data_IF_213722156183
#
_entry.id   IF_213722156183
#
_cell.length_a   1.000
_cell.length_b   1.000
_cell.length_c   1.000
_cell.angle_alpha   90.00
_cell.angle_beta   90.00
_cell.angle_gamma   90.00
#
_symmetry.space_group_name_H-M   'P 1'
#
loop_
_entity.id
_entity.type
_entity.pdbx_description
1 polymer ?
#
# COMPACT_ATOMS: atom_id res chain seq x y z
N UNK A 1 -24.82 -2.55 42.92
CA UNK A 1 -24.15 -3.26 41.49
C UNK A 1 -25.29 -4.01 40.81
N UNK A 2 -25.82 -3.81 39.96
CA UNK A 2 -26.47 -4.34 39.34
C UNK A 2 -26.43 -5.94 39.39
N UNK A 3 -27.63 -6.98 39.87
CA UNK A 3 -27.48 -8.14 39.41
C UNK A 3 -27.80 -9.00 37.62
N UNK A 4 -26.94 -9.86 37.63
CA UNK A 4 -26.20 -10.30 36.69
C UNK A 4 -27.35 -11.88 35.92
N UNK A 5 -28.04 -11.78 35.50
CA UNK A 5 -28.23 -13.12 35.77
C UNK A 5 -28.35 -13.82 34.44
N UNK A 6 -28.44 -15.10 35.54
CA UNK A 6 -27.63 -16.28 34.04
C UNK A 6 -28.86 -17.15 33.90
N UNK A 7 -29.84 -17.28 34.33
CA UNK A 7 -30.69 -18.07 34.01
C UNK A 7 -31.58 -18.16 33.08
N UNK A 8 -32.35 -18.66 32.49
CA UNK A 8 -33.30 -19.23 31.18
C UNK A 8 -34.59 -18.30 31.57
N UNK A 9 -35.27 -18.58 32.75
CA UNK A 9 -36.31 -17.80 33.21
C UNK A 9 -36.55 -16.98 34.43
N UNK A 10 -35.43 -16.67 34.39
CA UNK A 10 -35.20 -15.84 35.65
C UNK A 10 -35.51 -15.77 37.17
N UNK A 11 -35.02 -17.33 37.30
CA UNK A 11 -35.28 -18.16 38.75
C UNK A 11 -34.07 -17.80 39.58
N UNK A 12 -32.96 -17.47 38.76
CA UNK A 12 -31.94 -16.63 40.11
C UNK A 12 -32.30 -15.25 40.81
N UNK A 13 -33.06 -14.32 39.53
CA UNK A 13 -33.67 -13.45 40.25
C UNK A 13 -34.79 -13.20 41.39
N UNK A 14 -35.19 -14.23 41.24
CA UNK A 14 -36.67 -14.56 41.79
C UNK A 14 -35.66 -15.11 43.48
N UNK A 15 -34.82 -16.39 43.23
CA UNK A 15 -34.04 -16.45 44.63
C UNK A 15 -33.01 -15.33 45.09
N UNK A 16 -32.61 -14.53 44.18
CA UNK A 16 -32.03 -13.39 44.56
C UNK A 16 -32.89 -12.50 45.17
N UNK A 17 -33.74 -12.22 44.96
CA UNK A 17 -35.08 -11.17 45.56
C UNK A 17 -35.00 -11.88 47.13
N UNK A 18 -35.43 -13.13 47.43
CA UNK A 18 -35.66 -13.70 48.27
C UNK A 18 -34.61 -13.77 49.39
N UNK A 19 -33.26 -14.20 48.71
CA UNK A 19 -31.98 -14.60 49.45
C UNK A 19 -30.89 -13.67 49.28
N UNK A 20 -30.37 -12.55 48.37
CA UNK A 20 -29.24 -11.52 48.33
C UNK A 20 -28.77 -10.89 49.84
N UNK A 21 -29.58 -10.98 50.69
CA UNK A 21 -29.33 -10.01 52.07
C UNK A 21 -28.40 -11.50 52.65
N UNK A 22 -28.44 -13.12 52.42
CA UNK A 22 -27.29 -13.48 52.46
C UNK A 22 -26.03 -13.51 51.62
N UNK A 23 -24.85 -13.47 52.48
CA UNK A 23 -23.64 -13.31 52.38
C UNK A 23 -22.59 -14.58 51.60
N UNK A 24 -22.78 -15.32 52.36
CA UNK A 24 -22.41 -16.69 51.81
C UNK A 24 -23.30 -17.99 52.13
N UNK A 25 -24.25 -17.71 51.15
CA UNK A 25 -25.23 -19.49 51.47
C UNK A 25 -24.40 -20.35 50.48
N UNK A 26 -25.58 -21.44 50.86
CA UNK A 26 -25.73 -22.37 49.97
C UNK A 26 -26.51 -23.21 49.23
N UNK A 27 -25.84 -23.84 48.34
CA UNK A 27 -27.17 -24.28 47.18
C UNK A 27 -26.71 -25.51 47.23
N UNK A 28 -28.14 -26.14 46.76
CA UNK A 28 -27.46 -28.00 46.04
C UNK A 28 -28.40 -27.41 44.50
N UNK A 29 -27.51 -27.84 43.56
CA UNK A 29 -28.15 -28.13 42.05
C UNK A 29 -28.24 -29.18 41.32
N UNK A 30 -29.70 -29.80 41.63
CA UNK A 30 -29.76 -31.03 40.56
C UNK A 30 -30.10 -31.26 39.46
N UNK A 31 -29.44 -32.29 38.14
CA UNK A 31 -29.37 -31.29 36.83
C UNK A 31 -29.31 -30.10 36.63
N UNK A 32 -27.22 -29.70 37.39
CA UNK A 32 -26.97 -28.49 36.87
C UNK A 32 -26.73 -28.26 35.48
N UNK A 33 -26.04 -29.22 34.90
CA UNK A 33 -25.77 -28.89 33.18
C UNK A 33 -24.89 -27.71 33.20
N UNK A 34 -24.91 -26.36 32.42
CA UNK A 34 -23.79 -25.75 32.32
C UNK A 34 -23.56 -25.18 33.39
N UNK A 35 -22.11 -24.62 33.66
CA UNK A 35 -21.91 -24.11 34.63
C UNK A 35 -22.09 -22.41 34.49
N UNK A 36 -22.29 -21.74 33.08
CA UNK A 36 -22.68 -20.74 32.84
C UNK A 36 -23.64 -20.40 32.08
N UNK A 37 -23.71 -21.09 31.23
CA UNK A 37 -25.17 -20.81 30.33
C UNK A 37 -26.73 -21.21 31.16
N UNK A 38 -27.60 -20.46 30.93
CA UNK A 38 -28.66 -20.86 31.70
C UNK A 38 -28.50 -21.37 33.23
N UNK A 39 -27.68 -20.92 33.71
CA UNK A 39 -27.17 -21.38 35.16
C UNK A 39 -28.15 -20.60 36.13
N UNK A 40 -28.93 -21.37 36.87
CA UNK A 40 -29.82 -21.03 38.03
C UNK A 40 -29.11 -20.28 39.05
N UNK A 41 -27.42 -20.89 39.64
CA UNK A 41 -26.57 -20.95 40.54
C UNK A 41 -25.41 -20.20 40.37
N UNK A 42 -25.27 -19.47 39.55
CA UNK A 42 -23.99 -18.89 38.48
C UNK A 42 -23.73 -17.33 39.25
N UNK A 43 -24.44 -16.78 39.50
CA UNK A 43 -24.77 -15.66 39.95
C UNK A 43 -24.61 -15.52 41.65
N UNK A 44 -25.02 -16.22 42.23
CA UNK A 44 -24.71 -16.90 43.65
C UNK A 44 -23.01 -17.22 44.10
N UNK A 45 -22.68 -17.90 43.01
CA UNK A 45 -21.21 -18.12 43.31
C UNK A 45 -20.25 -16.72 43.09
N UNK A 46 -20.37 -16.24 42.11
CA UNK A 46 -20.01 -14.61 41.56
C UNK A 46 -20.14 -13.93 42.83
N UNK A 47 -21.16 -13.91 43.58
CA UNK A 47 -21.33 -13.47 44.89
C UNK A 47 -20.62 -14.03 46.31
N UNK A 48 -20.13 -14.89 46.28
CA UNK A 48 -19.12 -15.60 46.98
C UNK A 48 -20.25 -17.03 47.46
N UNK A 49 -20.81 -17.38 47.18
CA UNK A 49 -21.52 -18.68 47.49
C UNK A 49 -21.18 -19.54 47.18
N UNK A 50 -21.57 -21.08 47.50
CA UNK A 50 -20.69 -22.46 47.53
C UNK A 50 -22.33 -23.02 47.67
N UNK A 51 -21.94 -23.96 46.70
CA UNK A 51 -23.20 -25.24 46.89
C UNK A 51 -22.45 -26.94 46.24
N UNK A 52 -23.36 -27.28 45.66
CA UNK A 52 -22.22 -29.03 45.26
C UNK A 52 -24.22 -29.11 43.76
N UNK A 53 -22.88 -29.12 42.28
CA UNK A 53 -23.62 -29.47 41.26
C UNK A 53 -23.62 -30.83 41.17
N UNK A 54 -24.38 -31.28 41.13
CA UNK A 54 -24.92 -32.70 40.62
C UNK A 54 -25.47 -33.21 39.08
N UNK A 55 -24.24 -33.02 38.15
CA UNK A 55 -24.18 -33.38 36.49
C UNK A 55 -23.56 -34.31 36.52
N UNK A 56 -24.25 -35.59 35.56
CA UNK A 56 -24.50 -36.91 35.12
C UNK A 56 -23.25 -37.22 34.22
N UNK A 57 -23.46 -35.84 33.01
CA UNK A 57 -22.56 -35.30 31.95
C UNK A 57 -21.20 -35.52 32.02
N UNK A 58 -20.43 -36.52 31.48
CA UNK A 58 -18.71 -35.77 31.54
C UNK A 58 -18.29 -34.92 31.01
N UNK A 59 -19.08 -34.25 29.84
CA UNK A 59 -18.68 -32.71 28.96
C UNK A 59 -18.96 -32.00 30.09
N UNK A 60 -19.97 -32.02 30.77
CA UNK A 60 -20.50 -30.76 31.53
C UNK A 60 -19.56 -30.28 32.89
N UNK A 61 -19.30 -31.72 33.53
CA UNK A 61 -18.91 -31.91 35.13
C UNK A 61 -17.16 -31.52 34.64
N UNK A 62 -16.61 -32.16 33.71
CA UNK A 62 -15.42 -31.28 33.55
C UNK A 62 -15.59 -29.55 33.33
N UNK A 63 -16.48 -29.15 32.88
CA UNK A 63 -16.61 -27.26 33.06
C UNK A 63 -16.72 -27.11 34.35
N UNK A 64 -17.50 -27.86 35.23
CA UNK A 64 -17.95 -27.20 36.00
C UNK A 64 -16.09 -27.68 37.27
N UNK A 65 -15.74 -28.18 36.79
CA UNK A 65 -14.11 -28.38 37.54
C UNK A 65 -13.54 -27.45 37.19
N UNK A 66 -13.96 -26.48 36.07
CA UNK A 66 -13.00 -25.42 35.39
C UNK A 66 -13.73 -24.12 36.08
N UNK A 67 -14.66 -23.77 35.79
CA UNK A 67 -15.53 -22.56 36.01
C UNK A 67 -15.90 -22.44 37.28
N UNK A 68 -15.78 -23.49 38.11
CA UNK A 68 -16.61 -23.84 39.60
C UNK A 68 -15.46 -24.30 40.55
N UNK A 69 -14.44 -24.47 40.38
CA UNK A 69 -13.67 -25.07 41.59
C UNK A 69 -13.65 -24.77 42.64
N UNK A 70 -14.73 -23.92 43.41
CA UNK A 70 -15.28 -23.89 44.80
C UNK A 70 -16.17 -24.74 44.79
N UNK A 71 -17.11 -25.11 44.00
CA UNK A 71 -18.16 -26.00 44.19
C UNK A 71 -17.65 -27.24 44.53
N UNK A 72 -18.65 -28.58 45.06
CA UNK A 72 -18.47 -29.41 44.94
C UNK A 72 -19.09 -29.97 44.16
N UNK A 73 -18.19 -30.32 42.58
CA UNK A 73 -18.90 -30.94 41.43
C UNK A 73 -18.85 -32.65 41.20
N UNK A 74 -20.13 -32.99 41.29
CA UNK A 74 -20.36 -34.54 41.19
C UNK A 74 -21.10 -34.88 39.95
N UNK A 75 -20.05 -35.78 39.65
CA UNK A 75 -20.03 -36.75 37.82
C UNK A 75 -21.02 -38.23 38.32
N UNK A 76 -22.43 -37.67 38.77
CA UNK A 76 -23.04 -38.65 39.67
C UNK A 76 -24.84 -38.20 39.19
N UNK A 77 -25.64 -38.90 38.94
CA UNK A 77 -26.92 -38.68 38.76
C UNK A 77 -28.00 -38.75 40.21
N UNK A 78 -28.70 -38.36 40.73
CA UNK A 78 -29.68 -38.62 41.75
C UNK A 78 -30.41 -38.99 41.55
N UNK A 79 -31.40 -40.12 42.96
CA UNK A 79 -32.27 -41.09 42.30
C UNK A 79 -32.61 -41.40 43.39
N UNK A 80 -33.80 -42.66 43.66
CA UNK A 80 -34.26 -42.98 44.98
C UNK A 80 -33.36 -44.28 45.66
N UNK A 81 -32.28 -44.70 45.17
CA UNK A 81 -31.69 -45.61 45.97
C UNK A 81 -29.98 -45.44 44.32
N UNK A 82 -28.84 -45.61 45.64
CA UNK A 82 -27.75 -45.63 44.96
C UNK A 82 -27.75 -46.92 44.08
N UNK A 83 -26.77 -46.55 42.88
CA UNK A 83 -26.88 -47.78 42.07
C UNK A 83 -26.29 -46.87 40.48
N UNK A 84 -26.83 -47.67 39.51
CA UNK A 84 -26.25 -47.01 38.25
C UNK A 84 -27.78 -47.21 37.52
N UNK A 85 -27.89 -45.80 36.43
CA UNK A 85 -28.59 -45.23 35.59
C UNK A 85 -28.26 -45.16 34.40
N UNK A 86 -28.79 -45.71 33.20
CA UNK A 86 -28.89 -45.57 31.77
C UNK A 86 -29.43 -44.02 31.72
N UNK A 87 -28.15 -43.10 31.05
CA UNK A 87 -28.87 -41.89 30.34
C UNK A 87 -28.71 -41.69 29.12
N UNK A 88 -29.57 -40.99 28.55
CA UNK A 88 -29.86 -41.00 26.69
C UNK A 88 -29.05 -38.98 26.75
N UNK A 89 -28.50 -39.00 25.96
CA UNK A 89 -27.94 -37.81 25.41
C UNK A 89 -27.97 -37.42 24.12
N UNK A 90 -28.80 -36.15 23.91
CA UNK A 90 -28.67 -35.16 22.69
C UNK A 90 -27.40 -34.16 22.48
N UNK A 91 -26.49 -34.58 21.53
CA UNK A 91 -24.84 -34.00 22.22
C UNK A 91 -24.77 -32.69 21.77
N UNK A 92 -25.99 -32.36 20.64
CA UNK A 92 -25.90 -31.16 19.76
C UNK A 92 -27.29 -30.51 20.53
N UNK A 93 -28.12 -30.80 21.69
CA UNK A 93 -28.66 -30.06 22.54
C UNK A 93 -28.97 -29.78 24.38
N UNK A 94 -28.13 -28.57 24.74
CA UNK A 94 -27.91 -28.98 26.34
C UNK A 94 -29.14 -29.12 26.82
N UNK A 95 -29.08 -29.81 27.60
CA UNK A 95 -30.02 -29.55 28.92
C UNK A 95 -31.62 -31.12 28.53
N UNK A 96 -31.85 -31.66 27.12
CA UNK A 96 -32.11 -32.97 26.95
C UNK A 96 -31.48 -34.16 27.46
N UNK A 97 -30.58 -34.12 28.15
CA UNK A 97 -30.54 -36.09 28.92
C UNK A 97 -31.29 -36.53 30.02
N UNK A 98 -31.83 -37.15 29.49
CA UNK A 98 -33.01 -38.15 30.03
C UNK A 98 -32.74 -39.30 30.48
N UNK A 99 -33.14 -40.03 31.38
CA UNK A 99 -33.31 -41.37 31.82
C UNK A 99 -34.29 -41.88 30.78
N UNK A 100 -35.59 -41.61 30.76
CA UNK A 100 -36.57 -42.03 29.99
C UNK A 100 -36.53 -42.43 29.07
N UNK A 101 -36.86 -43.95 28.45
CA UNK A 101 -36.09 -44.92 27.19
C UNK A 101 -37.64 -43.96 25.98
N UNK A 102 -38.43 -43.74 26.53
CA UNK A 102 -39.50 -42.99 25.64
C UNK A 102 -39.30 -41.52 25.16
N UNK A 103 -38.91 -40.75 26.07
CA UNK A 103 -37.73 -39.02 25.33
C UNK A 103 -36.74 -39.96 24.64
N UNK A 104 -35.98 -40.09 24.57
CA UNK A 104 -34.76 -40.87 23.49
C UNK A 104 -35.08 -41.11 22.09
N UNK A 105 -36.48 -42.17 22.74
CA UNK A 105 -37.15 -42.61 20.93
C UNK A 105 -37.87 -41.65 20.25
N UNK A 106 -37.78 -40.53 21.19
CA UNK A 106 -39.43 -39.40 20.40
C UNK A 106 -38.17 -38.43 20.02
N UNK A 107 -36.68 -38.16 20.60
CA UNK A 107 -35.54 -37.46 19.92
C UNK A 107 -35.27 -38.16 18.80
N UNK A 108 -34.85 -39.68 18.68
CA UNK A 108 -34.10 -40.46 17.68
C UNK A 108 -35.73 -40.27 15.97
N UNK A 109 -36.80 -40.35 16.81
CA UNK A 109 -37.75 -40.08 15.31
C UNK A 109 -37.81 -38.62 14.83
N UNK A 110 -37.43 -37.58 15.54
CA UNK A 110 -37.29 -36.41 15.30
C UNK A 110 -36.51 -36.22 14.11
N UNK A 111 -35.22 -37.00 13.91
CA UNK A 111 -34.07 -37.04 13.80
C UNK A 111 -32.27 -36.87 14.48
N UNK A 112 -33.09 -36.64 15.96
CA UNK A 112 -31.45 -36.13 16.46
C UNK A 112 -30.41 -37.58 17.35
N UNK A 113 -29.70 -37.61 17.22
CA UNK A 113 -28.17 -38.36 17.19
C UNK A 113 -28.17 -38.65 18.97
N UNK A 114 -29.08 -39.73 19.60
CA UNK A 114 -28.83 -39.78 21.19
C UNK A 114 -28.07 -40.65 21.20
N UNK A 115 -26.85 -40.38 22.19
CA UNK A 115 -25.71 -41.68 22.93
C UNK A 115 -26.47 -41.94 24.01
N UNK A 116 -26.33 -43.32 24.48
CA UNK A 116 -26.41 -43.50 25.53
C UNK A 116 -24.99 -43.83 26.27
N UNK A 117 -25.54 -43.08 28.25
CA UNK A 117 -24.52 -43.63 28.51
C UNK A 117 -24.91 -44.36 30.47
N UNK A 118 -24.15 -45.22 30.85
CA UNK A 118 -23.94 -45.46 32.17
C UNK A 118 -23.26 -44.33 33.44
N UNK A 119 -24.45 -44.49 33.78
CA UNK A 119 -24.03 -43.26 34.97
C UNK A 119 -24.12 -43.40 36.62
N UNK A 120 -22.90 -43.50 37.34
CA UNK A 120 -23.86 -43.61 38.94
C UNK A 120 -24.73 -43.07 39.30
N UNK A 121 -25.19 -43.35 40.38
CA UNK A 121 -26.58 -42.81 40.93
C UNK A 121 -26.23 -43.06 42.28
N UNK A 122 -26.72 -41.59 43.07
CA UNK A 122 -26.61 -41.58 44.57
C UNK A 122 -27.77 -41.05 45.47
N UNK A 123 -28.21 -41.56 46.17
CA UNK A 123 -29.61 -40.70 47.04
C UNK A 123 -29.21 -39.48 47.16
N UNK A 124 -29.92 -38.50 47.13
CA UNK A 124 -29.52 -36.69 47.54
C UNK A 124 -29.53 -36.99 49.12
N UNK A 125 -29.90 -37.99 49.82
CA UNK A 125 -29.44 -38.15 51.71
C UNK A 125 -28.10 -38.57 51.56
N UNK A 126 -27.30 -39.07 51.18
CA UNK A 126 -26.21 -39.78 50.72
C UNK A 126 -25.18 -38.76 50.64
N UNK A 127 -25.49 -37.85 49.58
CA UNK A 127 -24.77 -36.55 49.16
C UNK A 127 -24.62 -35.35 50.40
N UNK A 128 -26.01 -35.22 50.73
CA UNK A 128 -26.30 -33.99 51.75
C UNK A 128 -25.26 -34.38 53.06
N UNK A 129 -25.49 -35.95 53.59
CA UNK A 129 -24.83 -36.31 54.73
C UNK A 129 -23.17 -36.07 54.47
N UNK A 130 -22.76 -37.03 53.21
CA UNK A 130 -21.47 -36.51 53.02
C UNK A 130 -20.98 -35.11 52.93
N UNK A 131 -21.52 -34.02 52.28
CA UNK A 131 -21.16 -32.78 51.74
C UNK A 131 -21.55 -31.62 52.43
N UNK A 132 -22.72 -31.48 53.30
CA UNK A 132 -23.96 -30.58 53.70
C UNK A 132 -23.08 -30.53 54.71
N UNK A 133 -22.95 -29.04 55.83
CA UNK A 133 -22.26 -28.94 57.00
C UNK A 133 -23.17 -27.56 57.73
N UNK A 134 -23.98 -27.28 56.81
CA UNK A 134 -25.21 -26.10 57.78
C UNK A 134 -25.96 -25.47 56.78
N UNK A 135 -26.83 -24.63 57.04
CA UNK A 135 -28.05 -24.29 56.20
C UNK A 135 -28.08 -24.67 54.33
N UNK A 136 -28.82 -25.07 53.91
CA UNK A 136 -29.16 -24.90 52.46
C UNK A 136 -30.00 -23.92 52.09
N UNK A 137 -29.92 -22.85 51.26
CA UNK A 137 -30.66 -21.84 50.95
C UNK A 137 -31.96 -22.27 50.20
N UNK A 138 -31.21 -22.33 48.92
CA UNK A 138 -32.09 -23.07 48.05
C UNK A 138 -31.61 -24.72 47.67
N UNK A 139 -32.90 -25.68 46.95
CA UNK A 139 -32.42 -26.89 46.28
C UNK A 139 -33.12 -26.47 44.80
N UNK A 140 -32.13 -27.01 43.46
CA UNK A 140 -32.95 -26.84 41.98
C UNK A 140 -32.92 -28.53 42.01
N UNK A 141 -34.01 -29.12 41.68
CA UNK A 141 -34.01 -30.03 40.66
C UNK A 141 -34.44 -29.51 39.63
N UNK A 142 -34.16 -30.49 38.47
CA UNK A 142 -34.52 -30.43 36.90
C UNK A 142 -33.71 -31.13 36.67
N UNK A 143 -34.38 -32.33 36.59
CA UNK A 143 -33.83 -34.17 35.12
C UNK A 143 -34.25 -34.49 34.80
N UNK A 144 -35.14 -33.58 33.74
CA UNK A 144 -35.76 -34.02 32.56
C UNK A 144 -36.95 -35.26 32.88
N UNK A 145 -37.71 -34.92 33.92
CA UNK A 145 -39.14 -35.52 34.41
C UNK A 145 -38.39 -36.82 35.05
N UNK A 146 -37.29 -36.71 35.89
CA UNK A 146 -36.65 -37.77 36.81
C UNK A 146 -37.16 -37.11 38.04
N UNK A 147 -37.68 -36.37 38.67
CA UNK A 147 -37.85 -35.55 39.28
C UNK A 147 -38.49 -35.94 41.07
N UNK A 148 -39.24 -36.69 40.45
CA UNK A 148 -39.83 -37.61 41.41
C UNK A 148 -39.37 -39.00 42.35
N UNK A 149 -38.08 -39.30 41.27
CA UNK A 149 -37.15 -40.67 41.88
C UNK A 149 -36.08 -39.57 43.00
N UNK A 150 -35.37 -38.47 42.19
CA UNK A 150 -34.46 -37.52 43.16
C UNK A 150 -35.56 -37.25 44.52
N UNK A 151 -36.69 -36.85 44.58
CA UNK A 151 -37.46 -36.30 45.44
C UNK A 151 -37.34 -37.90 46.72
N UNK A 152 -37.92 -38.94 46.44
CA UNK A 152 -37.72 -40.47 46.95
C UNK A 152 -36.53 -40.96 47.56
N UNK A 153 -35.34 -40.19 47.06
CA UNK A 153 -34.65 -40.30 47.79
C UNK A 153 -33.36 -39.64 48.41
N UNK A 154 -34.56 -38.92 49.02
CA UNK A 154 -34.20 -37.44 49.68
C UNK A 154 -35.48 -37.55 51.10
N UNK A 155 -34.52 -37.42 52.12
CA UNK A 155 -35.77 -36.97 53.52
C UNK A 155 -35.80 -35.48 54.06
N UNK A 156 -37.14 -35.21 53.02
CA UNK A 156 -37.12 -33.62 53.74
C UNK A 156 -37.50 -33.26 54.79
N UNK A 157 -37.77 -34.44 55.83
CA UNK A 157 -37.92 -34.14 57.64
C UNK A 157 -36.68 -33.97 57.75
N UNK A 158 -35.56 -34.63 57.41
CA UNK A 158 -34.42 -34.58 57.80
C UNK A 158 -33.08 -33.52 57.58
N UNK A 159 -33.69 -33.23 55.94
CA UNK A 159 -32.68 -32.23 55.15
C UNK A 159 -33.71 -31.30 54.86
N UNK A 160 -33.86 -29.96 55.08
CA UNK A 160 -34.37 -28.88 55.14
C UNK A 160 -33.43 -27.39 54.48
N UNK A 161 -33.89 -27.96 52.87
CA UNK A 161 -33.51 -26.45 52.40
C UNK A 161 -34.50 -25.44 52.25
N UNK A 162 -34.08 -24.16 52.76
CA UNK A 162 -35.08 -22.98 52.86
C UNK A 162 -36.03 -22.70 51.61
N UNK A 163 -35.74 -23.00 50.06
CA UNK A 163 -36.62 -22.82 48.74
C UNK A 163 -36.41 -24.61 48.06
N UNK A 164 -37.39 -24.51 47.87
CA UNK A 164 -37.30 -25.66 46.62
C UNK A 164 -37.42 -25.55 45.30
N UNK A 165 -36.62 -25.27 44.31
CA UNK A 165 -37.41 -24.89 43.13
C UNK A 165 -37.18 -26.09 41.74
N UNK A 166 -38.41 -26.67 41.68
CA UNK A 166 -38.64 -27.79 41.13
C UNK A 166 -39.13 -27.90 39.64
N UNK A 167 -38.50 -28.59 38.39
CA UNK A 167 -39.36 -28.78 37.17
C UNK A 167 -40.53 -29.29 37.28
N UNK A 168 -41.67 -28.80 36.77
CA UNK A 168 -42.66 -29.27 36.99
C UNK A 168 -43.84 -29.28 35.85
N UNK A 169 -42.97 -29.31 34.46
CA UNK A 169 -43.68 -30.10 33.36
C UNK A 169 -43.03 -31.23 32.42
N UNK A 170 -43.84 -31.52 31.76
CA UNK A 170 -43.31 -33.05 30.95
C UNK A 170 -41.88 -32.44 29.86
N UNK A 171 -40.81 -33.10 30.04
CA UNK A 171 -39.81 -32.58 28.87
C UNK A 171 -40.40 -31.86 27.56
N UNK A 172 -39.94 -30.68 27.41
CA UNK A 172 -39.67 -29.60 26.31
C UNK A 172 -41.70 -29.58 26.01
N UNK A 173 -42.37 -29.79 26.86
CA UNK A 173 -43.70 -29.18 27.21
C UNK A 173 -44.02 -28.35 27.81
N UNK A 174 -45.48 -27.58 28.15
CA UNK A 174 -46.39 -26.72 28.67
C UNK A 174 -47.06 -27.56 29.23
N UNK A 175 -47.28 -28.94 29.48
CA UNK A 175 -47.78 -29.54 30.44
C UNK A 175 -47.24 -29.90 31.52
N UNK A 176 -47.81 -29.63 32.84
CA UNK A 176 -47.50 -29.22 34.12
C UNK A 176 -47.47 -31.07 34.32
N UNK A 177 -46.53 -31.83 35.11
CA UNK A 177 -46.06 -32.96 35.60
C UNK A 177 -46.23 -33.44 37.00
N UNK A 178 -46.13 -31.91 37.91
CA UNK A 178 -46.01 -31.58 39.19
C UNK A 178 -47.28 -32.59 40.42
N UNK A 179 -48.50 -33.29 39.65
CA UNK A 179 -48.61 -33.96 40.75
C UNK A 179 -48.47 -35.01 41.30
N UNK A 180 -47.59 -35.81 40.20
CA UNK A 180 -46.51 -37.05 40.62
C UNK A 180 -45.44 -36.77 41.62
N UNK A 181 -45.35 -35.90 42.33
CA UNK A 181 -43.95 -35.38 43.20
C UNK A 181 -44.51 -34.11 43.86
N UNK A 182 -45.70 -33.53 43.75
CA UNK A 182 -45.68 -32.33 44.77
C UNK A 182 -46.13 -32.76 46.31
N UNK A 183 -47.04 -34.54 46.65
CA UNK A 183 -47.64 -34.84 47.51
C UNK A 183 -46.09 -35.15 48.43
N UNK A 184 -44.55 -35.51 47.96
CA UNK A 184 -43.67 -35.98 48.31
C UNK A 184 -43.14 -34.13 49.31
N UNK A 185 -43.16 -33.52 48.67
CA UNK A 185 -42.46 -32.05 49.08
C UNK A 185 -43.88 -31.51 50.38
N UNK A 186 -45.04 -31.21 49.70
CA UNK A 186 -46.00 -30.70 50.87
C UNK A 186 -46.65 -31.48 51.99
N UNK A 187 -46.26 -32.91 52.26
CA UNK A 187 -46.46 -33.77 53.34
C UNK A 187 -45.22 -33.36 53.98
N UNK A 188 -44.05 -32.84 53.98
CA UNK A 188 -43.26 -32.91 54.63
C UNK A 188 -42.88 -31.30 55.10
N UNK A 189 -43.73 -30.13 55.02
CA UNK A 189 -43.95 -28.99 55.57
C UNK A 189 -43.11 -27.85 54.58
N UNK A 190 -43.67 -28.38 53.13
CA UNK A 190 -43.42 -26.95 52.45
C UNK A 190 -44.45 -26.33 51.50
N UNK A 191 -44.98 -24.93 51.57
CA UNK A 191 -45.70 -24.11 51.03
C UNK A 191 -45.12 -24.06 49.78
N UNK A 192 -46.20 -23.86 48.79
CA UNK A 192 -46.37 -23.62 47.51
C UNK A 192 -46.12 -22.14 47.31
N UNK A 193 -45.17 -21.59 46.85
CA UNK A 193 -45.21 -20.10 46.51
C UNK A 193 -45.29 -19.62 44.87
N UNK A 194 -44.67 -20.26 44.17
CA UNK A 194 -44.90 -19.55 42.78
C UNK A 194 -44.59 -20.91 41.97
N UNK A 195 -45.41 -20.64 40.32
CA UNK A 195 -45.08 -21.38 39.02
C UNK A 195 -44.88 -20.48 38.13
N UNK A 196 -43.32 -20.62 37.69
CA UNK A 196 -42.54 -19.49 36.53
C UNK A 196 -43.03 -20.14 35.28
N UNK A 197 -43.86 -20.97 34.93
CA UNK A 197 -44.37 -21.23 33.77
C UNK A 197 -43.71 -22.79 33.62
N UNK A 198 -42.41 -22.86 34.17
CA UNK A 198 -41.49 -24.29 33.88
C UNK A 198 -40.93 -24.84 35.31
N UNK A 199 -40.83 -24.01 36.32
CA UNK A 199 -40.31 -24.38 37.68
C UNK A 199 -41.72 -23.94 38.67
N UNK A 200 -41.69 -24.95 39.57
CA UNK A 200 -42.49 -24.27 40.98
C UNK A 200 -41.63 -24.41 42.29
N UNK A 201 -41.85 -22.93 42.81
CA UNK A 201 -41.07 -22.76 43.77
C UNK A 201 -42.09 -23.26 45.34
N UNK A 202 -41.09 -23.79 46.33
CA UNK A 202 -41.98 -23.91 47.71
C UNK A 202 -41.13 -23.50 48.54
N UNK A 203 -41.42 -22.85 49.91
CA UNK A 203 -40.97 -22.63 51.15
C UNK A 203 -41.12 -23.43 52.05
N UNK A 204 -39.88 -23.95 52.81
CA UNK A 204 -39.81 -24.99 54.30
C UNK A 204 -41.00 -23.65 55.18
N UNK A 205 -41.71 -24.31 56.17
CA UNK A 205 -42.70 -23.69 57.07
C UNK A 205 -41.57 -22.78 58.27
N UNK A 206 -40.29 -23.10 58.33
CA UNK A 206 -39.61 -22.52 59.75
C UNK A 206 -38.99 -21.35 58.78
N UNK A 207 -39.23 -21.12 57.25
CA UNK A 207 -38.99 -19.64 56.41
C UNK A 207 -39.86 -19.12 55.53
N UNK A 208 -41.06 -19.46 55.97
CA UNK A 208 -42.58 -19.16 55.94
C UNK A 208 -42.28 -17.46 55.71
N UNK A 209 -41.45 -16.42 55.96
CA UNK A 209 -41.17 -15.55 55.56
C UNK A 209 -41.07 -14.96 54.27
N UNK A 210 -40.22 -16.15 53.37
CA UNK A 210 -39.68 -15.99 52.61
C UNK A 210 -40.81 -15.66 50.78
N UNK A 211 -42.05 -16.55 51.64
CA UNK A 211 -43.33 -16.79 50.68
C UNK A 211 -43.31 -15.34 50.37
N UNK A 212 -43.30 -14.51 50.86
CA UNK A 212 -43.89 -12.64 50.21
C UNK A 212 -43.19 -12.24 49.21
N UNK A 213 -41.68 -12.71 49.35
CA UNK A 213 -40.87 -12.51 48.08
C UNK A 213 -40.69 -13.08 46.93
N UNK A 214 -41.36 -14.43 46.56
CA UNK A 214 -41.99 -15.00 45.65
C UNK A 214 -43.11 -15.15 44.84
N UNK A 215 -43.80 -14.48 45.55
CA UNK A 215 -45.14 -13.72 44.92
C UNK A 215 -45.81 -13.50 43.41
N UNK A 216 -44.45 -12.93 42.95
CA UNK A 216 -44.22 -12.07 41.60
C UNK A 216 -43.28 -12.71 41.12
N UNK A 217 -43.55 -12.49 39.70
CA UNK A 217 -42.62 -12.55 38.55
C UNK A 217 -41.03 -11.64 38.72
N UNK A 218 -40.15 -11.62 38.53
CA UNK A 218 -39.61 -11.18 38.11
C UNK A 218 -39.68 -9.55 36.97
N UNK A 219 -39.27 -8.62 37.59
CA UNK A 219 -39.99 -7.36 37.14
C UNK A 219 -38.96 -6.26 37.38
N UNK A 220 -39.13 -5.09 37.03
CA UNK A 220 -38.45 -3.70 37.01
C UNK A 220 -37.44 -3.56 38.10
N UNK A 221 -38.14 -3.89 39.05
CA UNK A 221 -37.75 -3.39 40.95
C UNK A 221 -36.86 -4.20 41.12
N UNK A 222 -36.63 -5.34 40.07
CA UNK A 222 -35.09 -6.13 40.45
C UNK A 222 -33.68 -5.75 39.95
N UNK A 223 -33.79 -4.50 39.40
CA UNK A 223 -32.62 -4.38 38.57
C UNK A 223 -31.37 -5.03 38.43
N UNK A 224 -32.10 -5.79 37.60
CA UNK A 224 -30.98 -6.80 37.02
C UNK A 224 -30.60 -6.56 35.37
N UNK A 225 -29.41 -7.09 35.12
CA UNK A 225 -29.36 -7.10 33.53
C UNK A 225 -29.16 -9.01 33.21
N UNK A 226 -29.49 -9.20 31.88
CA UNK A 226 -29.03 -10.61 31.58
C UNK A 226 -27.81 -10.63 30.67
N UNK A 227 -27.36 -11.68 30.92
CA UNK A 227 -25.59 -12.17 31.00
C UNK A 227 -25.69 -12.57 29.53
N UNK A 228 -26.70 -13.31 28.59
CA UNK A 228 -26.47 -13.39 27.31
C UNK A 228 -26.71 -11.29 26.51
N UNK A 229 -27.54 -10.84 26.91
CA UNK A 229 -27.45 -9.30 26.66
C UNK A 229 -26.20 -8.34 26.67
N UNK A 230 -25.25 -9.03 27.65
CA UNK A 230 -24.30 -8.20 27.76
C UNK A 230 -22.94 -9.02 27.00
N UNK A 231 -23.11 -9.99 26.94
CA UNK A 231 -22.54 -11.25 25.71
C UNK A 231 -22.18 -9.75 24.55
N UNK A 232 -23.84 -10.21 23.94
CA UNK A 232 -24.30 -10.31 22.80
C UNK A 232 -23.85 -8.20 22.56
N UNK A 233 -23.64 -7.44 23.25
CA UNK A 233 -23.28 -6.46 23.06
C UNK A 233 -22.17 -6.37 23.01
N UNK A 234 -21.26 -6.79 23.93
CA UNK A 234 -19.76 -6.91 23.67
C UNK A 234 -19.33 -6.96 22.74
N UNK A 235 -19.60 -8.45 22.05
CA UNK A 235 -19.78 -8.67 20.70
C UNK A 235 -20.43 -8.21 19.46
N UNK A 236 -20.84 -7.74 19.60
CA UNK A 236 -21.49 -6.49 19.21
C UNK A 236 -20.03 -5.50 18.51
N UNK A 237 -20.03 -4.76 19.99
CA UNK A 237 -18.98 -3.77 20.35
C UNK A 237 -17.78 -3.68 19.43
N UNK A 238 -17.30 -5.11 19.70
CA UNK A 238 -15.98 -6.01 19.21
C UNK A 238 -16.31 -5.55 17.67
N UNK A 239 -17.09 -6.17 17.26
CA UNK A 239 -17.69 -6.55 15.45
C UNK A 239 -17.47 -5.28 14.97
N UNK A 240 -18.06 -4.02 15.31
CA UNK A 240 -17.90 -2.63 15.09
C UNK A 240 -16.60 -1.80 15.09
N UNK A 241 -15.96 -2.40 16.16
CA UNK A 241 -14.61 -1.83 16.29
C UNK A 241 -13.36 -2.73 14.94
N UNK A 242 -13.47 -3.70 14.84
CA UNK A 242 -13.00 -4.65 13.65
C UNK A 242 -13.45 -4.03 12.22
N UNK A 243 -14.74 -3.81 12.59
CA UNK A 243 -14.97 -3.05 11.38
C UNK A 243 -14.39 -1.61 11.01
N UNK A 244 -14.35 -0.93 11.83
CA UNK A 244 -13.45 0.58 11.83
C UNK A 244 -12.45 0.26 11.67
N UNK A 245 -11.46 -0.60 11.73
CA UNK A 245 -10.12 -0.85 11.43
C UNK A 245 -10.31 -1.53 10.30
N UNK A 246 -11.07 -2.08 9.65
CA UNK A 246 -11.35 -2.65 8.40
C UNK A 246 -11.16 -1.30 6.77
N UNK A 247 -12.50 -0.39 7.63
CA UNK A 247 -12.45 0.36 6.82
C UNK A 247 -11.36 1.17 6.61
N UNK A 248 -10.37 1.87 8.00
CA UNK A 248 -9.29 2.45 8.11
C UNK A 248 -8.56 1.99 6.98
N UNK A 249 -7.94 0.19 7.53
CA UNK A 249 -7.20 -0.31 6.43
C UNK A 249 -7.09 -0.10 4.88
N UNK A 250 -8.94 -0.21 4.35
CA UNK A 250 -9.31 -0.13 3.07
C UNK A 250 -8.78 1.30 2.74
N UNK A 251 -9.14 2.74 3.73
CA UNK A 251 -8.96 3.55 3.17
C UNK A 251 -7.44 3.92 2.97
N UNK A 252 -6.51 3.60 3.81
CA UNK A 252 -4.65 4.01 3.74
C UNK A 252 -4.60 3.18 2.62
N UNK A 253 -5.27 1.73 2.25
CA UNK A 253 -4.97 1.22 0.65
C UNK A 253 -4.99 1.82 -0.51
N UNK A 254 -6.55 2.28 -0.20
CA UNK A 254 -6.80 3.51 -2.03
C UNK A 254 -5.40 4.93 -1.84
N UNK A 255 -5.39 5.00 -0.63
CA UNK A 255 -4.48 6.19 -0.99
C UNK A 255 -2.87 5.42 -1.31
N UNK A 256 -2.48 4.54 -1.04
CA UNK A 256 -1.24 3.81 -1.40
C UNK A 256 -1.38 3.35 -3.19
N UNK A 257 -2.20 3.30 -3.29
CA UNK A 257 -2.67 3.09 -5.08
C UNK A 257 -2.79 3.91 -5.57
N UNK A 258 -3.34 5.04 -5.40
CA UNK A 258 -3.46 5.99 -5.99
C UNK A 258 -2.26 7.04 -5.86
N UNK A 259 -1.11 6.83 -5.17
CA UNK A 259 0.21 7.00 -5.05
C UNK A 259 0.92 6.22 -5.86
N UNK A 260 0.45 4.93 -5.94
CA UNK A 260 1.26 4.29 -6.98
C UNK A 260 1.00 4.10 -8.07
N UNK A 261 -0.17 4.84 -8.34
CA UNK A 261 -0.52 5.21 -9.90
C UNK A 261 0.37 6.61 -10.26
N UNK A 262 0.07 7.22 -9.64
CA UNK A 262 0.92 8.54 -9.83
C UNK A 262 2.88 8.19 -9.74
N UNK A 263 3.18 7.22 -9.20
CA UNK A 263 4.52 7.21 -10.04
C UNK A 263 4.55 6.17 -11.36
N UNK A 264 3.74 5.44 -11.60
CA UNK A 264 3.63 5.07 -12.71
C UNK A 264 3.64 5.71 -13.73
N UNK A 265 2.38 7.18 -13.68
CA UNK A 265 2.75 8.29 -14.81
C UNK A 265 3.44 8.69 -14.23
N UNK A 266 4.27 8.81 -13.71
CA UNK A 266 5.67 9.76 -13.59
C UNK A 266 6.68 8.92 -14.21
N UNK A 267 6.50 7.77 -14.06
CA UNK A 267 7.68 6.98 -15.09
C UNK A 267 7.54 6.66 -16.37
N UNK A 268 6.23 6.74 -17.03
CA UNK A 268 5.54 6.68 -18.17
C UNK A 268 6.16 8.30 -19.03
N UNK A 269 6.03 9.37 -17.85
CA UNK A 269 6.71 10.68 -18.39
C UNK A 269 7.99 10.85 -19.06
N UNK A 270 8.69 9.97 -17.81
CA UNK A 270 10.32 9.76 -18.00
C UNK A 270 10.42 9.24 -19.02
N UNK A 271 9.61 8.29 -19.51
CA UNK A 271 10.06 6.85 -20.25
C UNK A 271 9.83 7.57 -21.72
N UNK A 272 8.70 8.37 -21.83
CA UNK A 272 8.68 8.99 -22.67
C UNK A 272 9.81 10.28 -22.98
N UNK A 273 10.19 10.65 -22.47
CA UNK A 273 11.29 11.84 -22.49
C UNK A 273 12.37 11.46 -22.99
N UNK A 274 12.62 10.09 -22.41
CA UNK A 274 14.10 9.59 -23.14
C UNK A 274 14.06 9.00 -24.43
N UNK A 275 12.60 8.22 -24.70
CA UNK A 275 12.23 7.89 -25.99
C UNK A 275 12.78 9.18 -26.69
N UNK A 276 12.35 10.40 -26.89
CA UNK A 276 12.32 11.39 -27.73
C UNK A 276 13.83 12.03 -27.46
N UNK A 277 14.66 12.07 -26.24
CA UNK A 277 15.89 11.91 -26.30
C UNK A 277 17.26 11.21 -27.40
N UNK A 278 16.08 9.82 -26.99
CA UNK A 278 17.03 8.70 -28.08
C UNK A 278 16.87 9.19 -29.61
N UNK A 279 15.62 9.11 -29.86
CA UNK A 279 15.34 9.69 -31.35
C UNK A 279 16.06 11.11 -31.73
N UNK A 280 16.11 11.91 -30.68
CA UNK A 280 17.09 13.00 -30.86
C UNK A 280 18.71 12.80 -31.38
N UNK A 281 19.06 12.24 -30.69
CA UNK A 281 20.67 11.37 -30.96
C UNK A 281 21.22 10.75 -31.67
N UNK A 282 19.83 9.54 -32.14
CA UNK A 282 19.77 9.00 -33.85
C UNK A 282 19.74 9.99 -34.40
N UNK A 283 19.27 11.33 -34.36
CA UNK A 283 19.08 11.87 -35.66
C UNK A 283 20.68 12.64 -36.40
N UNK A 284 21.03 13.13 -34.38
CA UNK A 284 22.61 13.96 -34.97
C UNK A 284 23.25 12.72 -35.35
N UNK A 285 23.70 11.27 -34.83
CA UNK A 285 24.34 10.48 -35.27
C UNK A 285 24.30 10.45 -36.73
N UNK A 286 23.56 10.32 -37.13
CA UNK A 286 22.98 10.17 -38.74
C UNK A 286 23.38 11.25 -39.67
N UNK A 287 23.27 12.93 -39.01
CA UNK A 287 24.15 13.90 -39.27
C UNK A 287 25.56 13.82 -39.33
N UNK A 288 26.02 13.56 -38.21
CA UNK A 288 27.35 13.36 -38.05
C UNK A 288 27.90 12.20 -39.25
N UNK A 289 27.22 11.25 -39.00
CA UNK A 289 27.98 10.33 -40.30
C UNK A 289 28.00 10.61 -41.87
N UNK A 290 26.77 11.60 -41.78
CA UNK A 290 26.59 12.10 -43.23
C UNK A 290 27.93 13.05 -43.64
N UNK A 291 28.11 13.83 -42.31
CA UNK A 291 29.47 14.53 -42.48
C UNK A 291 30.67 13.70 -42.73
N UNK A 292 30.86 12.96 -41.77
CA UNK A 292 32.06 12.20 -41.87
C UNK A 292 32.34 11.50 -43.32
N UNK A 293 30.82 10.98 -43.98
CA UNK A 293 31.11 10.80 -45.55
C UNK A 293 31.52 11.60 -46.12
N UNK A 294 30.97 12.73 -46.36
CA UNK A 294 31.12 13.94 -47.18
C UNK A 294 32.96 14.49 -46.66
N UNK A 295 33.49 14.51 -45.82
CA UNK A 295 34.81 15.25 -45.64
C UNK A 295 36.08 14.19 -45.93
N UNK A 296 35.58 12.88 -46.03
CA UNK A 296 36.46 11.43 -46.45
C UNK A 296 36.30 11.52 -48.03
N UNK A 297 35.32 12.15 -48.68
CA UNK A 297 35.03 12.81 -50.17
C UNK A 297 35.75 13.76 -50.47
N UNK A 298 35.79 14.28 -49.92
CA UNK A 298 36.67 15.47 -49.81
C UNK A 298 37.99 15.68 -49.67
N UNK A 299 38.46 14.90 -48.71
CA UNK A 299 39.69 14.36 -48.67
C UNK A 299 40.19 13.64 -49.82
N UNK A 300 39.41 12.29 -50.25
CA UNK A 300 40.01 11.90 -51.18
C UNK A 300 40.12 12.56 -53.01
N UNK A 301 39.65 13.56 -53.20
CA UNK A 301 39.33 14.86 -53.70
C UNK A 301 40.54 15.18 -53.77
N UNK A 302 40.80 16.15 -52.96
CA UNK A 302 42.12 16.87 -52.53
C UNK A 302 43.36 16.15 -52.49
N UNK A 303 43.49 14.78 -52.35
CA UNK A 303 44.52 13.70 -52.20
C UNK A 303 44.70 13.43 -53.62
N UNK A 304 43.73 13.52 -54.35
CA UNK A 304 44.22 12.99 -56.09
C UNK A 304 44.47 14.62 -56.89
N UNK A 305 43.88 15.66 -56.41
CA UNK A 305 44.74 16.65 -56.79
C UNK A 305 46.18 17.02 -56.46
N UNK A 306 46.39 16.77 -54.80
CA UNK A 306 47.35 16.64 -54.86
C UNK A 306 48.85 15.68 -55.53
N UNK A 307 48.36 14.54 -55.62
CA UNK A 307 49.25 13.45 -56.59
C UNK A 307 49.46 14.42 -57.86
N UNK A 308 48.19 14.95 -58.53
CA UNK A 308 48.21 15.41 -59.59
C UNK A 308 49.32 16.26 -60.05
N UNK A 309 49.10 17.48 -58.72
CA UNK A 309 50.26 18.21 -58.89
C UNK A 309 51.94 18.10 -58.87
N UNK A 310 51.25 16.96 -57.78
CA UNK A 310 53.18 16.23 -58.20
C UNK A 310 53.93 16.02 -59.18
N UNK A 311 52.92 14.93 -59.74
CA UNK A 311 53.29 14.40 -61.04
C UNK A 311 53.56 15.81 -62.35
N UNK A 312 52.79 16.75 -62.26
CA UNK A 312 53.43 18.08 -62.89
C UNK A 312 54.25 18.66 -62.53
N UNK A 313 54.36 18.75 -61.25
CA UNK A 313 55.88 19.40 -60.51
C UNK A 313 56.95 18.19 -60.79
N UNK A 314 57.21 16.96 -61.21
CA UNK A 314 58.02 16.09 -61.30
C UNK A 314 58.51 16.18 -63.07
N UNK A 315 57.31 16.26 -63.91
CA UNK A 315 57.33 16.55 -65.37
C UNK A 315 57.97 17.94 -65.27
N UNK A 316 57.70 18.87 -64.48
CA UNK A 316 58.53 20.26 -64.73
C UNK A 316 59.68 20.28 -64.51
N UNK A 317 60.23 19.97 -63.69
CA UNK A 317 61.52 19.75 -62.82
C UNK A 317 62.60 19.18 -64.00
N UNK A 318 61.57 17.63 -64.21
CA UNK A 318 62.52 16.79 -65.61
C UNK A 318 62.45 18.30 -67.04
N UNK A 319 61.67 18.81 -67.38
CA UNK A 319 61.99 20.22 -68.24
C UNK A 319 62.95 20.44 -67.87
N UNK A 320 62.86 21.31 -66.72
CA UNK A 320 64.22 22.26 -66.76
C UNK A 320 65.72 21.42 -66.49
N UNK A 321 65.32 20.41 -65.93
CA UNK A 321 66.83 19.99 -66.18
C UNK A 321 67.32 19.63 -67.54
N UNK A 322 66.41 19.20 -68.58
CA UNK A 322 66.25 19.11 -70.33
C UNK A 322 66.77 20.47 -70.59
N UNK A 323 66.21 21.56 -69.94
CA UNK A 323 66.33 22.90 -70.34
C UNK A 323 68.02 23.34 -70.36
N UNK A 324 68.00 23.45 -68.91
CA UNK A 324 69.51 23.26 -68.07
C UNK A 324 70.40 22.57 -69.43
N UNK A 325 70.74 21.20 -69.55
CA UNK A 325 71.98 20.60 -70.00
C UNK A 325 71.68 21.32 -71.38
N UNK A 326 70.61 21.37 -72.09
CA UNK A 326 70.65 21.89 -73.55
C UNK A 326 71.19 23.47 -73.51
N UNK A 327 70.85 24.18 -72.23
CA UNK A 327 71.56 25.81 -72.54
C UNK A 327 73.38 25.47 -72.00
N UNK A 328 73.68 24.07 -71.12
CA UNK A 328 74.69 23.92 -70.79
C UNK A 328 75.81 23.17 -71.71
N UNK A 329 74.99 22.56 -73.31
CA UNK A 329 75.60 22.19 -74.33
C UNK A 329 75.80 23.40 -74.95
N UNK A 330 74.93 24.60 -75.16
CA UNK A 330 74.94 25.22 -75.75
C UNK A 330 76.34 26.30 -75.36
N UNK A 331 75.97 26.86 -74.18
CA UNK A 331 77.45 27.77 -73.72
C UNK A 331 78.63 26.78 -73.66
N UNK A 332 78.93 25.64 -73.99
CA UNK A 332 80.28 24.87 -73.96
C UNK A 332 80.85 24.77 -75.71
N UNK A 333 79.91 24.68 -75.98
CA UNK A 333 79.94 24.54 -77.99
C UNK A 333 80.82 25.63 -78.32
N UNK A 334 81.48 25.29 -79.19
CA UNK A 334 82.62 26.15 -80.07
C UNK A 334 82.37 27.51 -80.52
N UNK A 335 81.18 27.51 -80.92
CA UNK A 335 80.48 28.74 -81.77
C UNK A 335 80.24 29.44 -80.60
N UNK A 336 79.86 29.01 -79.48
CA UNK A 336 79.43 29.84 -78.32
C UNK A 336 80.70 30.93 -77.51
N UNK A 337 81.34 29.75 -77.42
CA UNK A 337 83.00 30.54 -76.99
C UNK A 337 83.78 31.38 -77.84
N UNK A 338 83.81 31.09 -78.92
CA UNK A 338 83.77 32.11 -79.91
C UNK A 338 83.21 33.92 -80.23
N UNK A 339 82.09 33.80 -79.97
CA UNK A 339 80.93 34.52 -80.40
C UNK A 339 80.92 35.51 -78.96
N UNK A 340 81.26 34.75 -77.83
CA UNK A 340 81.22 35.55 -76.44
C UNK A 340 81.26 36.96 -76.11
N UNK A 341 82.87 37.17 -77.02
CA UNK A 341 83.22 38.62 -76.95
C UNK A 341 82.18 39.49 -77.45
N UNK A 342 81.53 39.32 -78.66
CA UNK A 342 81.13 40.01 -79.55
C UNK A 342 79.41 40.14 -78.69
N UNK A 343 79.25 38.36 -77.80
CA UNK A 343 77.86 39.25 -76.85
C UNK A 343 77.90 39.92 -76.32
N UNK A 344 78.77 39.73 -75.12
CA UNK A 344 78.89 40.81 -74.18
C UNK A 344 78.94 42.10 -74.74
N UNK A 345 78.84 41.90 -75.86
CA UNK A 345 78.66 43.74 -76.26
C UNK A 345 77.21 43.95 -76.84
N UNK A 346 76.57 43.20 -76.52
CA UNK A 346 74.95 43.16 -77.13
C UNK A 346 74.19 43.01 -75.67
N UNK A 347 74.89 42.45 -74.36
CA UNK A 347 74.15 42.69 -73.49
C UNK A 347 73.45 43.65 -72.83
N UNK A 348 73.64 44.43 -73.18
CA UNK A 348 73.39 46.11 -72.75
C UNK A 348 72.04 46.81 -73.25
N UNK A 349 71.17 46.07 -74.16
CA UNK A 349 70.43 46.05 -74.72
C UNK A 349 68.59 45.47 -74.04
N UNK A 350 69.03 43.89 -74.39
CA UNK A 350 68.14 42.83 -73.73
C UNK A 350 68.00 42.90 -72.52
N UNK A 351 69.10 43.68 -71.63
CA UNK A 351 68.46 43.86 -70.20
C UNK A 351 67.57 45.41 -70.01
N UNK A 352 67.72 46.06 -70.85
CA UNK A 352 66.38 47.01 -70.81
C UNK A 352 65.29 47.03 -71.04
N UNK A 353 65.52 46.44 -72.43
CA UNK A 353 64.46 46.18 -73.25
C UNK A 353 63.00 44.81 -72.61
N UNK A 354 64.67 43.73 -71.39
CA UNK A 354 63.64 42.86 -70.44
C UNK A 354 63.11 43.46 -69.16
N UNK A 355 63.71 44.65 -68.58
CA UNK A 355 62.80 45.64 -67.70
C UNK A 355 62.34 46.46 -67.93
N UNK A 356 61.77 46.64 -69.36
CA UNK A 356 60.69 47.48 -69.94
C UNK A 356 59.44 46.51 -69.47
N UNK A 357 59.61 45.49 -70.34
CA UNK A 357 58.43 44.62 -70.39
C UNK A 357 57.71 43.95 -69.30
N UNK A 358 59.29 43.21 -68.22
CA UNK A 358 58.72 43.26 -67.07
C UNK A 358 57.88 44.37 -66.23
N UNK A 359 58.54 45.62 -66.12
CA UNK A 359 58.05 47.20 -65.56
C UNK A 359 56.32 47.05 -66.04
N UNK A 360 56.34 46.97 -67.52
CA UNK A 360 54.57 47.14 -68.21
C UNK A 360 53.49 45.91 -67.78
N UNK A 361 54.25 44.54 -67.63
CA UNK A 361 53.65 43.33 -66.92
C UNK A 361 53.65 43.55 -65.72
N UNK A 362 53.92 44.33 -64.78
CA UNK A 362 54.38 44.46 -63.18
C UNK A 362 52.97 45.72 -63.63
N UNK A 363 53.06 46.49 -63.96
CA UNK A 363 52.17 47.60 -64.20
C UNK A 363 50.82 46.80 -64.44
N UNK A 364 50.74 46.55 -65.46
CA UNK A 364 49.39 45.87 -65.52
C UNK A 364 48.60 44.95 -64.34
N UNK A 365 49.80 44.46 -63.88
CA UNK A 365 49.50 43.56 -62.40
C UNK A 365 48.94 44.37 -61.83
N UNK A 366 49.81 45.38 -61.35
CA UNK A 366 49.28 46.77 -60.42
C UNK A 366 47.84 47.62 -60.58
N UNK A 367 47.66 47.81 -61.53
CA UNK A 367 46.62 48.54 -62.39
C UNK A 367 45.42 47.54 -61.91
N UNK A 368 45.43 46.28 -62.37
CA UNK A 368 44.36 45.36 -62.07
C UNK A 368 44.23 45.41 -60.34
N UNK A 369 45.38 45.32 -59.67
CA UNK A 369 44.59 45.34 -58.44
C UNK A 369 44.41 46.51 -57.54
N UNK A 370 44.67 47.46 -58.56
CA UNK A 370 43.66 48.77 -57.89
C UNK A 370 42.35 48.80 -58.11
N UNK A 371 41.96 48.18 -59.71
CA UNK A 371 40.94 48.00 -60.27
C UNK A 371 39.72 47.37 -59.16
N UNK A 372 40.85 46.23 -58.94
CA UNK A 372 39.54 45.58 -58.55
C UNK A 372 39.19 45.21 -57.02
N UNK A 373 37.85 45.70 -56.47
CA UNK A 373 37.74 45.82 -54.70
C UNK A 373 38.55 43.98 -54.00
N UNK A 374 37.87 43.04 -55.27
CA UNK A 374 37.56 41.69 -54.25
C UNK A 374 39.37 41.08 -54.25
N UNK A 375 39.86 41.45 -55.54
CA UNK A 375 41.42 41.10 -55.34
C UNK A 375 42.36 41.83 -54.28
N UNK A 376 41.79 43.07 -53.79
CA UNK A 376 42.45 44.07 -53.12
C UNK A 376 42.53 43.16 -51.08
N UNK A 377 41.39 42.79 -51.44
CA UNK A 377 40.69 42.26 -49.95
C UNK A 377 42.06 41.05 -49.96
N UNK A 378 42.25 40.38 -50.74
CA UNK A 378 42.78 39.16 -50.44
C UNK A 378 44.35 39.33 -50.76
N UNK A 379 45.01 40.08 -51.19
CA UNK A 379 46.31 40.22 -51.57
C UNK A 379 46.89 40.96 -50.63
N UNK A 380 46.68 42.17 -50.14
CA UNK A 380 46.95 43.12 -48.96
C UNK A 380 47.22 42.43 -47.45
N UNK A 381 46.80 41.67 -47.38
CA UNK A 381 46.96 40.72 -45.90
C UNK A 381 48.66 39.90 -46.99
N UNK A 382 48.47 39.08 -47.46
CA UNK A 382 49.61 38.79 -48.35
C UNK A 382 51.03 39.29 -48.49
N UNK A 383 50.57 40.63 -48.75
CA UNK A 383 51.76 41.53 -48.86
C UNK A 383 52.40 42.13 -47.38
N UNK A 384 51.31 42.56 -46.47
CA UNK A 384 51.95 42.64 -45.19
C UNK A 384 52.97 41.59 -44.95
N UNK A 385 53.19 40.37 -45.29
CA UNK A 385 54.11 39.21 -44.66
C UNK A 385 55.31 40.07 -45.51
N UNK A 386 55.44 40.33 -46.52
CA UNK A 386 56.87 40.82 -47.08
C UNK A 386 56.98 42.38 -47.46
N UNK A 387 57.98 43.11 -45.86
CA UNK A 387 57.83 43.85 -46.36
C UNK A 387 58.21 44.86 -47.13
N UNK A 388 59.63 44.51 -47.46
CA UNK A 388 60.27 45.28 -48.79
C UNK A 388 59.60 45.52 -50.51
N UNK A 389 58.55 44.17 -50.26
CA UNK A 389 57.70 44.23 -51.62
C UNK A 389 56.43 45.30 -51.71
N UNK A 390 55.82 45.22 -50.59
CA UNK A 390 54.80 45.96 -50.27
C UNK A 390 55.57 47.83 -49.98
N UNK A 391 56.11 48.11 -49.87
CA UNK A 391 56.53 49.32 -49.58
C UNK A 391 57.31 50.07 -51.22
N UNK A 392 57.18 48.63 -52.48
CA UNK A 392 58.25 49.17 -53.71
C UNK A 392 56.29 48.78 -54.36
N UNK A 393 54.93 48.22 -54.03
CA UNK A 393 53.95 48.39 -54.86
C UNK A 393 53.38 49.62 -54.10
N UNK A 394 53.58 49.89 -53.11
CA UNK A 394 52.80 51.15 -52.60
C UNK A 394 53.13 52.67 -53.05
N UNK A 395 54.18 52.57 -53.75
CA UNK A 395 55.47 53.71 -54.29
C UNK A 395 55.40 54.12 -55.64
N UNK A 396 54.78 52.58 -56.20
CA UNK A 396 54.01 52.78 -57.71
C UNK A 396 52.48 52.98 -57.94
N UNK A 397 51.95 52.72 -56.72
CA UNK A 397 50.28 53.10 -56.70
C UNK A 397 50.16 54.78 -56.56
N UNK A 398 51.47 54.76 -55.74
CA UNK A 398 50.93 56.01 -55.22
C UNK A 398 51.59 57.69 -56.86
N UNK A 399 52.67 56.85 -57.63
CA UNK A 399 52.51 57.93 -58.53
C UNK A 399 52.06 57.78 -59.98
N UNK A 400 50.84 56.50 -59.68
CA UNK A 400 49.66 56.13 -60.62
C UNK A 400 48.37 57.20 -60.02
N UNK A 401 48.44 57.39 -59.09
CA UNK A 401 47.31 58.63 -58.37
C UNK A 401 47.85 60.15 -58.34
N UNK A 402 48.83 60.38 -59.02
CA UNK A 402 49.26 61.78 -59.26
C UNK A 402 48.78 61.72 -60.72
N UNK A 403 48.34 60.99 -61.36
CA UNK A 403 47.55 61.29 -62.72
C UNK A 403 46.13 61.99 -62.33
N UNK A 404 45.59 63.31 -62.57
CA UNK A 404 44.39 63.34 -61.95
C UNK A 404 43.32 62.77 -63.03
N UNK A 405 42.49 62.04 -62.64
CA UNK A 405 41.26 61.72 -62.97
C UNK A 405 40.49 62.85 -63.12
N UNK A 406 39.71 62.53 -63.80
CA UNK A 406 38.10 63.40 -64.03
C UNK A 406 37.40 63.28 -62.92
N UNK A 407 36.63 64.24 -61.67
CA UNK A 407 35.89 63.66 -61.15
C UNK A 407 34.79 62.80 -60.95
N UNK A 408 34.90 61.66 -60.17
CA UNK A 408 33.75 60.62 -60.57
C UNK A 408 33.61 60.86 -58.68
N UNK A 409 32.29 61.28 -58.01
CA UNK A 409 32.28 61.39 -56.74
C UNK A 409 31.44 62.34 -56.40
N UNK A 410 29.98 62.68 -55.63
CA UNK A 410 29.51 61.80 -54.66
C UNK A 410 28.20 62.32 -54.39
N UNK A 411 26.87 61.16 -54.37
CA UNK A 411 27.08 60.64 -52.77
C UNK A 411 26.31 61.74 -51.76
N UNK A 412 25.05 62.07 -51.81
CA UNK A 412 23.81 62.74 -50.72
C UNK A 412 24.05 61.58 -49.54
N UNK A 413 24.64 61.92 -48.57
CA UNK A 413 24.72 61.69 -47.06
C UNK A 413 23.73 61.88 -46.43
N UNK A 414 22.41 61.26 -45.92
CA UNK A 414 21.59 61.79 -45.04
C UNK A 414 21.73 61.37 -43.62
N UNK A 415 22.22 62.13 -42.81
CA UNK A 415 21.72 62.32 -41.30
C UNK A 415 21.55 60.74 -40.52
N UNK A 416 22.51 60.72 -39.41
CA UNK A 416 22.59 60.00 -38.25
C UNK A 416 22.10 60.27 -37.06
N UNK A 417 21.06 59.97 -36.04
CA UNK A 417 20.83 60.46 -34.95
C UNK A 417 21.90 60.41 -33.87
N UNK A 418 22.36 61.73 -32.93
CA UNK A 418 23.24 61.46 -32.34
C UNK A 418 23.92 60.52 -30.90
N UNK A 419 22.58 59.80 -30.64
CA UNK A 419 22.85 58.46 -29.85
C UNK A 419 23.58 57.27 -30.37
N UNK A 420 23.76 57.14 -31.30
CA UNK A 420 23.74 55.95 -32.39
C UNK A 420 25.50 56.42 -32.77
N UNK A 421 26.57 57.50 -32.38
CA UNK A 421 27.63 57.25 -32.93
C UNK A 421 28.97 56.77 -32.67
N UNK A 422 28.41 55.62 -31.39
CA UNK A 422 29.44 55.23 -30.58
C UNK A 422 29.28 53.72 -30.64
N UNK A 423 28.77 52.96 -32.29
CA UNK A 423 28.23 52.21 -32.08
C UNK A 423 29.14 51.54 -33.62
N UNK A 424 29.77 50.62 -33.53
CA UNK A 424 30.66 49.75 -34.70
C UNK A 424 29.53 49.81 -36.03
N UNK A 425 30.14 50.36 -37.27
CA UNK A 425 29.35 50.12 -38.38
C UNK A 425 28.48 49.30 -39.02
N UNK A 426 28.79 48.23 -38.37
CA UNK A 426 27.58 47.01 -38.92
C UNK A 426 26.51 47.00 -37.66
N UNK A 427 26.61 47.65 -36.35
CA UNK A 427 25.62 47.76 -36.16
C UNK A 427 24.76 48.60 -36.40
N UNK A 428 25.18 49.72 -36.66
CA UNK A 428 24.19 51.29 -37.47
C UNK A 428 23.60 50.23 -38.46
N UNK A 429 24.12 49.65 -39.26
CA UNK A 429 23.77 48.67 -40.46
C UNK A 429 21.94 47.96 -40.16
N UNK A 430 22.28 47.07 -39.16
CA UNK A 430 21.48 45.99 -38.75
C UNK A 430 20.27 47.16 -37.93
N UNK A 431 20.15 48.43 -37.32
CA UNK A 431 19.57 49.21 -36.92
C UNK A 431 18.78 49.69 -38.12
N UNK A 432 19.40 50.31 -38.69
CA UNK A 432 18.60 50.87 -39.99
C UNK A 432 17.94 49.92 -40.92
N UNK A 433 17.94 48.71 -41.10
CA UNK A 433 17.08 47.56 -41.96
C UNK A 433 15.71 47.04 -40.57
N UNK A 434 16.35 47.24 -39.27
CA UNK A 434 15.10 46.99 -38.40
C UNK A 434 14.37 48.15 -38.43
N UNK A 435 14.50 49.15 -38.31
CA UNK A 435 13.82 50.33 -38.43
C UNK A 435 12.32 50.33 -39.87
N UNK A 436 13.29 49.76 -40.38
CA UNK A 436 12.35 49.81 -41.89
C UNK A 436 11.07 48.65 -42.06
N UNK A 437 11.04 47.34 -41.01
CA UNK A 437 10.00 46.59 -41.11
C UNK A 437 8.92 46.55 -40.09
N UNK A 438 8.81 47.69 -39.22
CA UNK A 438 7.90 47.23 -37.77
C UNK A 438 6.55 48.20 -38.08
N UNK A 439 6.43 48.73 -39.29
CA UNK A 439 5.11 50.03 -39.77
C UNK A 439 4.36 49.26 -41.02
N UNK A 440 3.33 48.32 -40.55
CA UNK A 440 2.55 47.92 -41.69
C UNK A 440 1.22 49.10 -42.09
N UNK A 441 1.57 49.52 -43.22
CA UNK A 441 -0.18 50.54 -43.52
C UNK A 441 -1.68 49.76 -43.47
N UNK A 442 -1.68 50.88 -42.21
CA UNK A 442 -3.26 50.37 -41.86
C UNK A 442 -4.19 51.68 -42.45
N UNK A 443 -4.82 51.61 -43.96
CA UNK A 443 -6.60 51.80 -44.18
C UNK A 443 -7.41 51.16 -45.33
#
# INVERSE_FOLDING_TARGET
>A
MTFITYAQNGEDILLWRALGHVKQGFYVDVGANDPIEHSVTKAFYDAGWRGINIEPLPSFHQRFEQDRPGDINLAIAAGAADGELKLYDVPSVNGWASPDAGVAAAHRAEGFDVVELTVPVRTLNGVWDEHVRGDVHFLKIDVEGFEGEVLRGFDLSRHRPWILVIEATLPNSRVTNHETWEPLVTAHGYRFAWFDGLNRYYVADEHAELLAELTVQPNVFDEYQSHHLIYERAQVAAARAAHADALQAYENALVQIENALGQVDAGRAELAAAQEQIEGLDERLREAHATVISRDRALAETSAYAELLERELAAANLRTVDVEYRLNEVLTSRSWKITEPLRAANAGELGAWVRARAAERVRRVVTRLVENEGLRRRVIPLLARYPALNHRVLSLVARLKRRPPEVAQEAREGNVAPHLRDLPVSARRAFADLSQRQHPPES
#
